data_IF_256659510496
#
_entry.id   IF_256659510496
#
_cell.length_a   1.000
_cell.length_b   1.000
_cell.length_c   1.000
_cell.angle_alpha   90.00
_cell.angle_beta   90.00
_cell.angle_gamma   90.00
#
_symmetry.space_group_name_H-M   'P 1'
#
loop_
_entity.id
_entity.type
_entity.pdbx_description
1 polymer ?
#
# COMPACT_ATOMS: atom_id res chain seq x y z
N UNK A 1 9.55 -16.83 -3.55
CA UNK A 1 8.82 -17.18 -1.93
C UNK A 1 7.21 -18.55 -3.16
N UNK A 2 7.98 -19.00 -4.01
CA UNK A 2 7.24 -20.06 -4.20
C UNK A 2 7.05 -20.84 -3.24
N UNK A 3 5.56 -20.82 -2.66
CA UNK A 3 5.00 -21.72 -1.33
C UNK A 3 3.92 -22.16 -2.28
N UNK A 4 3.91 -23.42 -3.04
CA UNK A 4 3.31 -24.18 -3.66
C UNK A 4 1.27 -23.82 -3.34
N UNK A 5 0.90 -23.66 -4.17
CA UNK A 5 -0.26 -23.56 -4.46
C UNK A 5 -1.12 -24.54 -4.48
N UNK A 6 -0.13 -25.67 -5.23
CA UNK A 6 -0.69 -27.78 -5.16
C UNK A 6 -0.97 -27.88 -3.75
N UNK A 7 -0.83 -27.58 -2.34
CA UNK A 7 -1.14 -27.51 -1.16
C UNK A 7 -2.60 -27.64 -0.62
N UNK A 8 -2.95 -25.86 -1.73
CA UNK A 8 -4.27 -25.20 -1.27
C UNK A 8 -5.10 -26.07 -2.09
N UNK A 9 -5.91 -26.71 -1.63
CA UNK A 9 -7.00 -27.51 -2.63
C UNK A 9 -8.47 -26.88 -1.83
N UNK A 10 -8.94 -26.28 -3.08
CA UNK A 10 -10.24 -25.41 -3.46
C UNK A 10 -11.26 -26.65 -3.32
N UNK A 11 -11.86 -27.12 -2.27
CA UNK A 11 -13.24 -27.75 -2.17
C UNK A 11 -14.37 -26.92 -2.54
N UNK A 12 -15.45 -27.80 -3.35
CA UNK A 12 -17.08 -26.82 -2.61
C UNK A 12 -17.51 -28.28 -2.04
N UNK A 13 -17.48 -27.86 -0.79
CA UNK A 13 -18.24 -28.17 0.81
C UNK A 13 -19.59 -27.53 1.66
N UNK A 14 -20.70 -28.48 1.70
CA UNK A 14 -21.34 -27.92 2.63
C UNK A 14 -22.77 -27.74 1.96
N UNK A 15 -23.79 -27.56 2.59
CA UNK A 15 -25.53 -26.91 2.11
C UNK A 15 -25.71 -25.47 2.86
N UNK A 16 -25.62 -24.61 2.24
CA UNK A 16 -25.18 -24.11 1.03
C UNK A 16 -23.73 -24.60 0.20
N UNK A 17 -23.41 -24.28 -0.71
CA UNK A 17 -21.93 -25.11 -1.36
C UNK A 17 -21.48 -23.55 -1.26
N UNK A 18 -19.78 -24.08 -0.86
CA UNK A 18 -19.06 -23.01 -0.45
C UNK A 18 -17.97 -23.69 -0.86
N UNK A 19 -16.84 -22.35 -1.74
CA UNK A 19 -15.84 -22.73 -1.97
C UNK A 19 -14.45 -22.80 -0.52
N UNK A 20 -14.27 -24.05 -0.41
CA UNK A 20 -12.98 -23.69 0.84
C UNK A 20 -11.55 -24.47 0.76
N UNK A 21 -10.38 -23.25 1.26
CA UNK A 21 -9.69 -24.13 1.35
C UNK A 21 -9.13 -25.44 2.71
N UNK A 22 -8.86 -26.15 2.19
CA UNK A 22 -8.72 -27.95 2.97
C UNK A 22 -7.45 -28.00 3.46
N UNK A 23 -7.09 -28.77 2.80
CA UNK A 23 -5.49 -29.03 2.62
C UNK A 23 -4.38 -27.84 2.65
N UNK A 24 -3.63 -28.44 3.56
CA UNK A 24 -2.13 -26.88 3.57
C UNK A 24 -2.65 -25.77 4.22
N UNK A 25 -4.12 -25.21 4.24
CA UNK A 25 -4.22 -23.91 4.80
C UNK A 25 -3.85 -23.63 6.13
N UNK A 26 -4.12 -24.37 7.01
CA UNK A 26 -3.65 -23.80 8.48
C UNK A 26 -2.00 -23.75 8.49
N UNK A 27 -0.97 -24.81 7.73
CA UNK A 27 -0.08 -24.41 7.78
C UNK A 27 0.41 -23.24 7.09
N UNK A 28 -0.33 -22.76 6.10
CA UNK A 28 0.52 -21.58 5.18
C UNK A 28 0.32 -20.71 5.86
N UNK A 29 -1.23 -20.52 6.83
CA UNK A 29 -1.97 -19.58 7.66
C UNK A 29 -0.62 -19.24 8.75
N UNK A 30 -0.04 -20.31 9.55
CA UNK A 30 0.82 -20.24 10.74
C UNK A 30 1.91 -19.48 10.01
N UNK A 31 2.69 -20.26 8.80
CA UNK A 31 3.66 -19.91 8.29
C UNK A 31 3.81 -18.50 7.57
N UNK A 32 2.65 -18.12 7.61
CA UNK A 32 2.68 -16.47 7.43
C UNK A 32 2.37 -15.79 8.16
N UNK A 33 1.98 -15.97 9.45
CA UNK A 33 1.53 -15.48 10.60
C UNK A 33 -0.34 -14.88 10.51
N UNK A 34 -0.46 -15.26 9.31
CA UNK A 34 -2.20 -14.70 9.58
C UNK A 34 -2.49 -14.35 10.48
N UNK A 35 -3.44 -13.69 10.89
CA UNK A 35 -4.57 -13.12 11.80
C UNK A 35 -5.90 -12.86 11.34
N UNK A 36 -6.96 -12.64 12.31
CA UNK A 36 -8.09 -12.14 11.86
C UNK A 36 -8.09 -10.32 11.52
N UNK A 37 -8.63 -10.09 10.10
CA UNK A 37 -8.25 -8.98 9.27
C UNK A 37 -7.33 -8.73 8.71
N UNK A 38 -5.93 -9.58 8.77
CA UNK A 38 -5.10 -9.99 7.56
C UNK A 38 -5.90 -10.33 6.26
N UNK A 39 -5.52 -10.02 5.79
CA UNK A 39 -6.64 -10.49 3.97
C UNK A 39 -5.15 -11.19 2.95
N UNK A 40 -6.19 -12.13 2.04
CA UNK A 40 -5.27 -13.07 0.98
C UNK A 40 -6.11 -12.53 0.27
N UNK A 41 -4.70 -12.39 -0.97
CA UNK A 41 -5.09 -12.24 -2.28
C UNK A 41 -4.85 -13.14 -3.15
N UNK A 42 -5.85 -13.87 -4.01
CA UNK A 42 -5.52 -14.92 -4.98
C UNK A 42 -5.54 -14.07 -6.45
N UNK A 43 -4.60 -13.75 -7.36
CA UNK A 43 -4.66 -13.49 -8.45
C UNK A 43 -3.78 -14.99 -9.70
N UNK A 44 -5.21 -15.16 -10.87
CA UNK A 44 -4.87 -15.88 -11.92
C UNK A 44 -4.43 -14.88 -13.20
N UNK A 45 -3.22 -15.44 -13.84
CA UNK A 45 -3.25 -14.85 -14.56
C UNK A 45 -3.67 -15.88 -16.12
N UNK A 46 -3.89 -14.69 -17.34
CA UNK A 46 -3.61 -15.02 -18.42
C UNK A 46 -3.11 -16.57 -19.23
N UNK A 47 -2.11 -16.64 -18.01
CA UNK A 47 -1.69 -17.82 -18.61
C UNK A 47 -1.88 -18.89 -18.09
N UNK A 48 -2.69 -18.71 -16.80
CA UNK A 48 -3.61 -19.79 -16.30
C UNK A 48 -2.68 -20.16 -14.47
N UNK A 49 -1.65 -19.31 -14.76
CA UNK A 49 -0.75 -19.50 -13.57
C UNK A 49 -1.13 -18.49 -12.00
N UNK A 50 -1.26 -19.31 -11.18
CA UNK A 50 -1.67 -18.23 -9.88
C UNK A 50 -1.01 -18.07 -9.32
N UNK A 51 -1.00 -16.78 -8.42
CA UNK A 51 -0.62 -16.00 -7.34
C UNK A 51 -0.90 -15.90 -6.25
N UNK A 52 -0.12 -15.60 -5.17
CA UNK A 52 -0.98 -15.58 -4.04
C UNK A 52 0.50 -14.24 -3.32
N UNK A 53 -1.29 -13.21 -2.83
CA UNK A 53 -0.90 -12.10 -2.02
C UNK A 53 -1.25 -11.96 -0.69
N UNK A 54 -0.15 -11.63 0.39
CA UNK A 54 -0.71 -11.61 1.57
C UNK A 54 -0.46 -9.97 1.69
N UNK A 55 -1.66 -9.30 2.55
CA UNK A 55 -1.97 -8.16 3.28
C UNK A 55 -1.86 -8.15 4.52
N UNK A 56 -1.35 -7.79 5.55
CA UNK A 56 -1.18 -7.46 6.93
C UNK A 56 -2.35 -5.97 7.47
N UNK A 57 -3.15 -6.52 8.53
CA UNK A 57 -4.21 -5.81 8.39
C UNK A 57 -3.28 -4.14 9.25
N UNK A 58 -3.53 -3.24 8.89
CA UNK A 58 -2.77 -1.96 9.36
C UNK A 58 -2.65 -1.86 10.97
N UNK A 59 -3.43 -2.86 11.96
CA UNK A 59 -3.20 -2.21 13.36
C UNK A 59 -1.92 -3.77 13.32
N UNK A 60 -1.93 -4.35 12.84
CA UNK A 60 -0.68 -5.44 13.11
C UNK A 60 0.66 -4.64 12.40
N UNK A 61 0.87 -4.32 11.58
CA UNK A 61 1.66 -3.39 11.08
C UNK A 61 2.51 -2.49 11.96
N UNK A 62 2.02 -1.82 12.88
CA UNK A 62 2.53 -1.17 14.03
C UNK A 62 3.63 -1.64 14.74
N UNK A 63 3.62 -3.01 14.54
CA UNK A 63 4.81 -3.21 15.97
C UNK A 63 6.19 -3.95 14.90
N UNK A 64 6.14 -3.27 13.72
CA UNK A 64 7.72 -4.21 13.14
C UNK A 64 8.41 -2.55 13.20
N UNK A 65 8.43 -2.12 14.33
CA UNK A 65 9.88 -1.44 14.83
C UNK A 65 11.06 -1.82 14.05
N UNK A 66 11.61 -1.19 12.58
CA UNK A 66 12.82 -1.21 12.64
C UNK A 66 13.87 -1.08 13.67
N UNK A 67 14.91 -1.93 13.62
CA UNK A 67 16.28 -2.06 14.41
C UNK A 67 16.97 -0.84 13.40
N UNK A 68 16.57 0.76 13.99
CA UNK A 68 17.25 1.90 13.26
C UNK A 68 19.16 2.02 14.16
N UNK A 69 20.11 1.46 12.81
CA UNK A 69 21.34 1.88 13.49
C UNK A 69 21.84 2.93 13.62
N UNK A 70 20.74 4.05 13.43
CA UNK A 70 20.74 5.29 13.24
C UNK A 70 19.72 6.34 13.85
N UNK A 71 19.74 6.92 14.13
CA UNK A 71 19.16 8.01 14.63
C UNK A 71 17.50 8.23 14.00
N UNK A 72 16.61 8.70 14.02
CA UNK A 72 15.41 9.12 12.99
C UNK A 72 16.00 10.56 12.71
N UNK A 73 16.36 11.08 13.83
CA UNK A 73 16.92 12.99 13.14
C UNK A 73 17.94 12.84 12.35
N UNK A 74 18.59 11.80 12.37
CA UNK A 74 19.95 11.77 11.67
C UNK A 74 19.46 11.20 10.07
N UNK A 75 18.49 10.22 10.39
CA UNK A 75 18.10 9.67 8.68
C UNK A 75 17.13 10.75 8.09
N UNK A 76 16.62 11.85 8.94
CA UNK A 76 15.84 12.65 8.01
C UNK A 76 17.16 13.70 7.33
N UNK A 77 17.50 14.08 8.30
CA UNK A 77 19.21 15.41 7.75
C UNK A 77 19.59 14.14 6.30
N UNK A 78 19.85 12.61 6.61
CA UNK A 78 20.69 12.06 5.71
C UNK A 78 19.89 12.30 4.40
N UNK A 79 18.37 11.99 4.49
CA UNK A 79 17.64 12.11 3.20
C UNK A 79 17.93 13.44 2.72
N UNK A 80 17.24 14.74 3.29
CA UNK A 80 17.54 16.35 3.07
C UNK A 80 19.11 16.52 2.01
N UNK A 81 20.06 16.02 2.63
CA UNK A 81 21.68 15.98 2.47
C UNK A 81 22.00 15.60 0.80
N UNK A 82 21.21 13.92 0.81
CA UNK A 82 21.28 13.04 -0.30
C UNK A 82 20.17 13.69 -1.70
N UNK A 83 19.22 14.21 -1.31
CA UNK A 83 18.50 14.66 -2.59
C UNK A 83 18.91 16.53 -2.72
N UNK A 84 19.76 17.29 -2.06
CA UNK A 84 20.15 18.50 -2.17
C UNK A 84 21.76 18.15 -3.25
N UNK A 85 22.24 17.07 -2.46
CA UNK A 85 23.27 16.92 -3.24
C UNK A 85 23.07 16.42 -4.79
N UNK A 86 21.97 15.74 -4.58
CA UNK A 86 21.67 14.41 -6.19
C UNK A 86 21.25 15.65 -7.16
N UNK A 87 20.59 16.96 -6.84
CA UNK A 87 20.28 17.97 -7.34
C UNK A 87 21.56 19.31 -8.15
N UNK A 88 22.49 19.09 -6.75
CA UNK A 88 23.53 19.70 -7.16
C UNK A 88 24.39 19.62 -8.36
N UNK A 89 24.95 17.80 -8.05
CA UNK A 89 25.25 17.34 -9.01
C UNK A 89 24.92 17.02 -10.60
N UNK A 90 23.32 17.11 -10.21
CA UNK A 90 22.80 16.22 -11.48
C UNK A 90 22.79 15.05 -11.64
N UNK A 91 22.98 14.19 -10.80
CA UNK A 91 23.07 13.19 -10.31
C UNK A 91 22.00 11.86 -9.51
N UNK A 92 21.57 11.24 -9.98
CA UNK A 92 20.53 10.29 -9.05
C UNK A 92 21.34 9.65 -7.56
N UNK A 93 19.91 9.61 -7.05
CA UNK A 93 19.89 8.95 -5.53
C UNK A 93 18.34 7.74 -5.45
N UNK A 94 18.91 6.91 -4.55
CA UNK A 94 17.93 5.89 -4.42
C UNK A 94 16.98 6.74 -3.50
N UNK A 95 15.70 5.93 -3.07
CA UNK A 95 14.33 6.17 -1.96
C UNK A 95 13.46 5.45 -1.91
N UNK A 96 13.44 4.64 -0.92
CA UNK A 96 12.40 3.69 -0.81
C UNK A 96 11.45 3.93 -0.67
N UNK A 97 10.23 3.73 -1.64
CA UNK A 97 8.99 3.89 -1.47
C UNK A 97 8.29 2.70 -0.70
N UNK A 98 7.08 3.32 -0.20
CA UNK A 98 6.61 2.41 1.19
C UNK A 98 4.76 3.31 0.70
N UNK A 99 4.34 2.51 -0.17
CA UNK A 99 3.34 3.42 -0.40
C UNK A 99 1.81 2.90 0.45
N UNK A 100 1.61 2.25 1.47
CA UNK A 100 1.09 2.54 3.02
C UNK A 100 1.21 3.01 3.55
N UNK A 101 2.56 3.74 4.10
CA UNK A 101 2.97 4.57 4.86
C UNK A 101 2.91 5.98 4.28
N UNK A 102 3.30 6.58 3.40
CA UNK A 102 3.58 7.61 2.50
C UNK A 102 3.33 7.75 1.02
N UNK A 103 3.30 8.46 0.28
CA UNK A 103 2.54 8.92 -0.75
C UNK A 103 3.43 10.34 -1.27
N UNK A 104 4.86 9.84 -1.46
CA UNK A 104 5.74 11.09 -1.86
C UNK A 104 5.96 11.51 -3.31
N UNK A 105 6.14 10.49 -4.11
CA UNK A 105 6.15 10.19 -5.33
C UNK A 105 4.94 10.57 -6.32
N UNK A 106 4.98 11.82 -6.81
CA UNK A 106 4.24 11.62 -7.59
C UNK A 106 4.70 11.98 -9.08
N UNK A 107 3.61 11.32 -10.01
CA UNK A 107 4.06 12.36 -11.32
C UNK A 107 4.36 13.55 -11.96
N UNK A 108 5.50 13.74 -12.41
CA UNK A 108 5.43 15.09 -13.13
C UNK A 108 3.84 15.79 -13.38
N UNK A 109 3.32 15.08 -14.80
CA UNK A 109 2.39 15.57 -15.45
C UNK A 109 0.74 15.71 -14.57
N UNK A 110 0.82 14.90 -13.56
CA UNK A 110 -0.86 14.63 -12.80
C UNK A 110 -0.34 15.89 -11.08
N UNK A 111 1.08 16.45 -10.96
CA UNK A 111 1.27 17.31 -10.32
C UNK A 111 0.97 18.61 -10.90
N UNK A 112 1.69 18.63 -12.49
CA UNK A 112 1.00 20.28 -13.32
C UNK A 112 -0.50 20.28 -13.52
N UNK A 113 -1.35 18.61 -13.40
CA UNK A 113 -2.64 18.96 -13.55
C UNK A 113 -3.01 19.63 -12.08
N UNK A 114 -2.14 19.09 -11.23
CA UNK A 114 -2.93 19.74 -9.77
C UNK A 114 -2.78 20.96 -9.55
N UNK A 115 -1.53 21.33 -9.59
CA UNK A 115 -1.19 23.10 -9.65
C UNK A 115 -2.16 23.44 -10.42
N UNK A 116 -2.31 23.83 -11.90
CA UNK A 116 -3.15 24.23 -12.58
C UNK A 116 -4.81 24.50 -12.37
N UNK A 117 -5.11 23.63 -11.48
CA UNK A 117 -6.78 23.54 -10.81
C UNK A 117 -6.72 24.75 -9.78
N UNK A 118 -7.57 25.84 -10.41
CA UNK A 118 -7.47 26.51 -8.98
C UNK A 118 -8.59 25.91 -7.80
N UNK A 119 -7.77 25.68 -6.64
CA UNK A 119 -8.65 25.56 -5.66
C UNK A 119 -8.60 26.61 -4.83
N UNK A 120 -9.94 26.90 -4.84
CA UNK A 120 -10.19 28.11 -3.51
C UNK A 120 -10.67 27.58 -2.28
N UNK A 121 -10.99 28.22 -1.22
CA UNK A 121 -11.56 27.54 0.27
C UNK A 121 -13.57 27.68 -0.15
N UNK A 122 -13.38 26.41 0.30
CA UNK A 122 -14.87 25.96 -0.22
C UNK A 122 -15.21 25.22 -1.32
N UNK A 123 -13.83 24.86 -2.15
CA UNK A 123 -14.10 23.93 -3.33
C UNK A 123 -14.48 22.43 -2.52
N UNK A 124 -15.33 21.74 -3.42
CA UNK A 124 -15.50 20.18 -3.21
C UNK A 124 -14.14 19.84 -3.90
N UNK A 125 -13.85 18.58 -3.11
CA UNK A 125 -12.99 17.64 -3.99
C UNK A 125 -13.60 16.28 -3.61
N UNK A 126 -13.54 15.40 -3.99
CA UNK A 126 -13.34 13.70 -3.96
C UNK A 126 -12.26 13.07 -3.26
N UNK A 127 -11.50 12.15 -2.56
CA UNK A 127 -10.84 11.72 -2.19
C UNK A 127 -10.81 10.26 -2.53
N UNK A 128 -10.21 9.77 -3.08
CA UNK A 128 -10.30 7.83 -3.03
C UNK A 128 -9.16 7.34 -1.93
N UNK A 129 -9.64 6.26 -1.26
CA UNK A 129 -9.12 5.77 -0.09
C UNK A 129 -9.43 4.35 -0.18
N UNK A 130 -8.34 3.70 0.13
CA UNK A 130 -8.45 2.07 0.08
C UNK A 130 -9.84 1.54 1.20
N UNK A 131 -10.72 1.05 1.13
CA UNK A 131 -11.75 0.24 1.41
C UNK A 131 -11.34 -1.17 2.29
N UNK A 132 -11.87 -1.43 3.35
CA UNK A 132 -12.02 -2.60 4.10
C UNK A 132 -11.74 -3.99 3.30
N UNK A 133 -12.49 -4.12 1.91
CA UNK A 133 -12.54 -5.58 1.22
C UNK A 133 -11.19 -4.87 -0.31
N UNK A 134 -10.28 -4.65 -0.22
CA UNK A 134 -9.91 -3.19 -0.92
C UNK A 134 -10.38 -2.81 -2.59
N UNK A 135 -11.59 -2.67 -1.98
CA UNK A 135 -12.53 -1.18 -2.83
C UNK A 135 -11.74 0.19 -3.11
N UNK A 136 -12.39 0.95 -4.04
CA UNK A 136 -12.24 1.88 -3.98
C UNK A 136 -13.10 2.68 -3.04
N UNK A 137 -13.07 3.19 -2.09
CA UNK A 137 -13.91 4.00 -1.42
C UNK A 137 -13.91 5.85 -1.53
N UNK A 138 -14.56 6.78 -2.41
CA UNK A 138 -14.36 7.79 -2.64
C UNK A 138 -14.99 8.77 -1.47
N UNK A 139 -14.49 9.41 -1.09
CA UNK A 139 -15.05 10.71 -0.24
C UNK A 139 -14.99 11.95 -0.17
N UNK A 140 -16.46 12.62 -0.58
CA UNK A 140 -16.59 14.15 -0.81
C UNK A 140 -16.43 14.71 0.43
N UNK A 141 -15.78 15.87 0.19
CA UNK A 141 -15.51 16.50 1.66
C UNK A 141 -15.16 18.37 0.97
N UNK A 142 -15.09 19.20 1.40
CA UNK A 142 -15.17 20.63 1.34
C UNK A 142 -13.31 21.26 2.19
N UNK A 143 -12.55 21.83 0.90
CA UNK A 143 -11.48 22.48 2.10
C UNK A 143 -11.65 23.65 2.76
N UNK A 144 -11.43 23.34 3.88
CA UNK A 144 -11.22 24.56 5.13
C UNK A 144 -10.56 25.60 5.34
N UNK A 145 -9.50 25.12 4.54
CA UNK A 145 -8.20 25.96 4.45
C UNK A 145 -7.63 25.35 3.39
N UNK A 146 -7.08 27.17 2.00
CA UNK A 146 -6.04 26.99 1.30
C UNK A 146 -5.45 28.25 1.44
N UNK A 147 -3.87 28.37 2.49
CA UNK A 147 -3.66 29.84 2.75
C UNK A 147 -3.04 30.45 1.39
N UNK A 148 -2.51 29.90 0.71
CA UNK A 148 -1.65 30.05 -0.78
C UNK A 148 -2.34 30.04 -2.31
N UNK A 149 -3.49 30.36 -2.24
CA UNK A 149 -4.14 29.92 -3.72
C UNK A 149 -4.29 31.60 -4.20
N UNK A 150 -3.69 32.61 -3.40
CA UNK A 150 -3.42 33.98 -4.06
C UNK A 150 -2.49 34.20 -4.71
#
# INVERSE_FOLDING_TARGET
>A
LIINLYFLENNQLGTPQRHLFTSGWNEFAKGKYLDVGDSFVFLRGENGESRVGIRKAAIHQQHNKPSSLISKQSMHHDIVATALNAVKRKCMFVVFYKPRSSQFLVNFDKFIDGVNKKFSIGSRFLMKFEGRYFNEIRVRNFSTHWKDSE
#
